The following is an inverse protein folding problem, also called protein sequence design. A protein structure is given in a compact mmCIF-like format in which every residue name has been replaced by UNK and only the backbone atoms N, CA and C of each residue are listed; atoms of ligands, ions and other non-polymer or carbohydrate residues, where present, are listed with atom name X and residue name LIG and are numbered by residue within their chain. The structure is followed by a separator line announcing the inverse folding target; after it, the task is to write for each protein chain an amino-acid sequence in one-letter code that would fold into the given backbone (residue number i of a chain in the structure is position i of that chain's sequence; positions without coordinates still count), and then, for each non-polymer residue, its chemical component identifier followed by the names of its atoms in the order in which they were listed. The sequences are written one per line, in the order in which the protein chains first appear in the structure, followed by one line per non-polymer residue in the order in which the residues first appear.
data_IF_405457186883
#
_entry.id   IF_405457186883
#
_cell.length_a   1.000
_cell.length_b   1.000
_cell.length_c   1.000
_cell.angle_alpha   90.00
_cell.angle_beta   90.00
_cell.angle_gamma   90.00
#
_symmetry.space_group_name_H-M   'P 1'
#
loop_
_entity.id
_entity.type
_entity.pdbx_description
1 polymer ?
#
# COMPACT_ATOMS: atom_id res chain seq x y z
N UNK A 1 10.98 3.04 -7.87
CA UNK A 1 10.12 3.72 -6.58
C UNK A 1 9.53 2.32 -5.43
N UNK A 2 8.94 1.35 -6.11
CA UNK A 2 8.42 -0.03 -5.25
C UNK A 2 9.25 -0.28 -3.80
N UNK A 3 10.84 -0.01 -4.31
CA UNK A 3 11.53 -0.95 -2.80
C UNK A 3 11.49 0.35 -1.63
N UNK A 4 11.32 1.25 -2.27
CA UNK A 4 10.91 2.44 -0.90
C UNK A 4 9.43 2.10 -0.08
N UNK A 5 8.30 1.75 -1.09
CA UNK A 5 7.14 1.66 -0.42
C UNK A 5 7.25 0.13 0.09
N UNK A 6 7.84 -0.49 -0.58
CA UNK A 6 7.58 -2.34 0.04
C UNK A 6 8.30 -1.97 0.81
N UNK A 7 9.70 -1.10 1.96
CA UNK A 7 10.00 -1.25 2.64
C UNK A 7 9.09 -0.53 4.12
N UNK A 8 8.14 0.27 3.67
CA UNK A 8 7.30 1.03 4.55
C UNK A 8 6.20 -0.14 4.92
N UNK A 9 5.66 -0.30 5.56
CA UNK A 9 4.00 -0.88 6.41
C UNK A 9 2.93 -1.12 5.06
N UNK A 10 2.98 -2.38 4.52
CA UNK A 10 2.27 -2.70 3.18
C UNK A 10 0.44 -2.25 3.78
N UNK A 11 0.10 -2.60 5.33
CA UNK A 11 -0.78 -2.45 5.91
C UNK A 11 -1.53 -1.10 5.49
N UNK A 12 -0.64 0.11 5.65
CA UNK A 12 -1.02 1.28 5.23
C UNK A 12 -1.86 1.87 3.98
N UNK A 13 -1.15 1.44 3.35
CA UNK A 13 -1.76 1.38 1.93
C UNK A 13 -2.90 0.24 1.48
N UNK A 14 -2.87 -0.52 2.24
CA UNK A 14 -4.16 -1.80 2.25
C UNK A 14 -5.52 -1.24 2.12
N UNK A 15 -6.52 -1.81 1.07
CA UNK A 15 -7.77 -1.37 0.58
C UNK A 15 -8.83 -2.13 1.78
N UNK A 16 -9.28 -1.42 2.71
CA UNK A 16 -9.97 -1.90 3.51
C UNK A 16 -10.97 -3.44 3.45
N UNK A 17 -11.25 -3.42 2.53
CA UNK A 17 -12.44 -4.89 1.78
C UNK A 17 -11.63 -5.75 1.65
N UNK A 18 -10.09 -5.39 1.14
CA UNK A 18 -9.24 -6.84 0.69
C UNK A 18 -8.92 -7.74 2.11
N UNK A 19 -9.91 -8.31 1.72
CA UNK A 19 -8.89 -9.99 2.12
C UNK A 19 -7.74 -11.01 2.51
N UNK A 20 -6.90 -10.30 0.74
CA UNK A 20 -5.73 -10.86 0.57
C UNK A 20 -4.86 -9.72 0.90
N UNK A 21 -3.13 -10.62 0.33
CA UNK A 21 -2.56 -9.34 0.92
C UNK A 21 -2.50 -8.83 -0.66
N UNK A 22 -1.96 -7.48 -0.42
CA UNK A 22 -2.08 -6.39 -1.35
C UNK A 22 -0.79 -6.68 -2.33
N UNK A 23 -0.94 -6.45 -3.39
CA UNK A 23 0.46 -5.73 -4.57
C UNK A 23 0.42 -4.51 -4.63
N UNK A 24 1.55 -3.71 -3.98
CA UNK A 24 1.94 -2.53 -4.72
C UNK A 24 1.91 -2.13 -5.85
N UNK A 25 1.80 -1.77 -6.69
CA UNK A 25 2.58 -0.66 -7.94
C UNK A 25 2.18 0.60 -7.77
N UNK A 26 3.80 1.28 -7.98
CA UNK A 26 4.14 2.59 -8.15
C UNK A 26 4.23 3.14 -9.60
N UNK A 27 3.59 4.37 -9.43
CA UNK A 27 3.54 5.48 -10.78
C UNK A 27 4.25 7.10 -10.26
N UNK A 28 4.95 7.67 -10.99
CA UNK A 28 5.23 9.00 -10.88
C UNK A 28 4.15 9.70 -11.20
N UNK A 29 3.96 10.51 -10.66
CA UNK A 29 3.09 11.81 -10.37
C UNK A 29 3.83 13.44 -11.16
N UNK A 30 4.96 13.31 -9.93
CA UNK A 30 5.15 14.47 -10.31
C UNK A 30 6.84 14.25 -9.88
N UNK A 31 8.02 14.69 -10.54
CA UNK A 31 9.46 14.72 -10.43
C UNK A 31 9.79 16.12 -9.99
N UNK A 32 10.72 16.64 -9.38
CA UNK A 32 11.02 17.88 -9.42
C UNK A 32 12.27 18.52 -8.25
N UNK A 33 13.07 18.87 -8.12
CA UNK A 33 14.28 19.20 -7.38
C UNK A 33 13.93 18.29 -5.85
N UNK A 34 14.61 17.29 -5.91
CA UNK A 34 14.84 16.33 -5.05
C UNK A 34 13.58 15.85 -4.40
N UNK A 35 12.61 16.37 -5.14
CA UNK A 35 11.06 15.18 -4.10
C UNK A 35 10.40 14.62 -5.26
N UNK A 36 10.24 13.44 -5.40
CA UNK A 36 9.34 12.73 -6.35
C UNK A 36 7.92 12.47 -5.50
N UNK A 37 6.86 13.16 -5.76
CA UNK A 37 5.41 12.58 -5.76
C UNK A 37 5.04 11.33 -6.80
N UNK A 38 5.17 10.08 -5.86
CA UNK A 38 5.10 8.48 -6.29
C UNK A 38 3.18 8.44 -5.87
N UNK A 39 2.15 7.77 -6.56
CA UNK A 39 1.12 7.41 -6.47
C UNK A 39 1.48 5.63 -6.40
N UNK A 40 1.18 5.12 -5.28
CA UNK A 40 1.10 4.02 -4.89
C UNK A 40 -0.31 3.23 -5.16
N UNK A 41 -0.62 2.04 -6.01
CA UNK A 41 -1.85 1.66 -6.21
C UNK A 41 -1.75 0.07 -5.20
N UNK A 42 -2.34 0.41 -4.33
CA UNK A 42 -2.58 -1.45 -3.50
C UNK A 42 -3.70 -2.05 -4.33
N UNK A 43 -3.09 -3.13 -4.93
CA UNK A 43 -4.30 -4.41 -5.65
C UNK A 43 -4.41 -5.22 -4.36
N UNK A 44 -6.12 -5.76 -4.50
CA UNK A 44 -6.22 -6.65 -3.43
C UNK A 44 -7.63 -7.64 -3.85
N UNK A 45 -8.09 -8.40 -3.27
CA UNK A 45 -9.51 -9.48 -3.62
C UNK A 45 -10.00 -9.24 -2.34
N UNK A 46 -11.09 -8.65 -2.29
CA UNK A 46 -12.44 -9.03 -1.60
C UNK A 46 -12.77 -10.42 -1.15
N UNK A 47 -12.48 -11.27 -0.17
CA UNK A 47 -13.39 -12.88 0.19
C UNK A 47 -14.43 -12.93 0.25
N UNK A 48 -15.28 -13.73 -0.44
CA UNK A 48 -16.77 -13.67 -0.10
C UNK A 48 -16.85 -15.25 -0.21
N UNK A 49 -17.54 -16.09 1.04
CA UNK A 49 -17.78 -17.28 0.93
C UNK A 49 -19.17 -17.60 0.21
N UNK A 50 -18.90 -18.25 -0.46
CA UNK A 50 -20.31 -18.89 -1.43
C UNK A 50 -20.37 -20.57 -1.52
N UNK A 51 -21.66 -20.44 -1.48
CA UNK A 51 -22.14 -22.37 -1.46
C UNK A 51 -23.18 -22.19 -2.54
N UNK A 52 -22.78 -23.22 -3.35
CA UNK A 52 -23.86 -23.54 -4.68
C UNK A 52 -23.93 -25.05 -4.55
N UNK A 53 -25.34 -25.53 -5.06
CA UNK A 53 -25.93 -26.21 -5.11
C UNK A 53 -26.21 -27.39 -6.37
N UNK A 54 -25.78 -28.14 -6.33
CA UNK A 54 -25.62 -28.83 -8.22
C UNK A 54 -26.50 -30.38 -8.00
N UNK A 55 -27.24 -30.36 -8.35
CA UNK A 55 -27.74 -31.34 -8.42
C UNK A 55 -27.14 -32.61 -9.06
N UNK A 56 -26.97 -34.11 -8.31
CA UNK A 56 -25.86 -34.87 -8.42
C UNK A 56 -26.90 -36.37 -8.44
N UNK A 57 -27.01 -37.25 -9.95
CA UNK A 57 -27.63 -38.49 -9.62
C UNK A 57 -26.58 -39.00 -8.22
N UNK A 58 -27.98 -39.56 -7.09
CA UNK A 58 -27.25 -40.36 -6.30
C UNK A 58 -27.49 -41.90 -6.47
N UNK A 59 -26.77 -42.85 -6.24
CA UNK A 59 -26.62 -44.96 -6.25
C UNK A 59 -27.88 -45.21 -5.96
N UNK A 60 -29.25 -44.16 -5.26
CA UNK A 60 -30.14 -44.79 -5.11
C UNK A 60 -31.11 -44.37 -6.09
N UNK A 61 -30.59 -43.71 -7.78
CA UNK A 61 -31.49 -43.66 -8.77
C UNK A 61 -31.97 -42.14 -8.40
N UNK A 62 -32.13 -41.54 -7.39
CA UNK A 62 -32.22 -40.28 -7.23
C UNK A 62 -31.28 -38.99 -7.47
N UNK A 63 -31.84 -37.95 -8.05
CA UNK A 63 -31.60 -37.00 -7.85
C UNK A 63 -31.06 -35.85 -6.25
N UNK A 64 -29.96 -35.73 -5.65
CA UNK A 64 -29.73 -34.99 -4.62
C UNK A 64 -28.71 -33.82 -5.17
N UNK A 65 -28.99 -32.26 -4.50
CA UNK A 65 -28.63 -31.04 -4.21
C UNK A 65 -27.38 -31.32 -3.57
N UNK A 66 -26.22 -31.20 -3.84
CA UNK A 66 -25.05 -31.30 -3.21
C UNK A 66 -24.51 -29.90 -3.38
N UNK A 67 -23.94 -29.25 -1.47
CA UNK A 67 -23.78 -28.39 -1.67
C UNK A 67 -22.02 -28.43 -1.83
N UNK A 68 -21.70 -26.87 -2.86
CA UNK A 68 -19.83 -26.92 -3.03
C UNK A 68 -19.96 -25.66 -2.88
N UNK A 69 -19.43 -25.74 -1.39
CA UNK A 69 -18.85 -24.28 -1.04
C UNK A 69 -17.33 -23.82 -2.21
N UNK A 70 -17.31 -22.63 -2.33
CA UNK A 70 -16.39 -21.59 -3.02
C UNK A 70 -15.82 -20.35 -2.48
N UNK A 71 -14.99 -19.93 -2.60
CA UNK A 71 -14.59 -18.39 -2.27
C UNK A 71 -14.67 -17.60 -3.81
N UNK A 72 -15.23 -16.58 -3.52
CA UNK A 72 -15.57 -15.46 -4.84
C UNK A 72 -14.53 -14.28 -4.44
N UNK A 73 -13.37 -14.21 -5.24
CA UNK A 73 -12.77 -13.11 -5.36
C UNK A 73 -13.19 -11.41 -6.15
N UNK A 74 -13.64 -10.78 -5.54
CA UNK A 74 -13.73 -9.54 -5.94
C UNK A 74 -12.45 -7.81 -6.02
N UNK A 75 -12.26 -8.51 -7.31
CA UNK A 75 -10.77 -7.19 -7.38
C UNK A 75 -11.52 -5.62 -6.27
N UNK A 76 -10.61 -5.34 -5.79
CA UNK A 76 -10.25 -3.80 -5.32
C UNK A 76 -9.11 -3.11 -5.03
N UNK A 77 -9.06 -1.74 -5.34
CA UNK A 77 -7.35 -1.22 -5.32
C UNK A 77 -7.89 -0.04 -4.52
N UNK A 78 -6.73 0.53 -4.05
CA UNK A 78 -6.27 1.79 -3.93
C UNK A 78 -5.36 2.68 -3.91
N UNK A 79 -5.80 3.76 -4.64
CA UNK A 79 -4.40 4.53 -4.70
C UNK A 79 -4.09 6.09 -3.32
N UNK A 80 -2.85 5.94 -3.37
CA UNK A 80 -1.99 6.37 -1.98
C UNK A 80 -1.01 7.17 -2.74
N UNK A 81 -0.86 8.64 -2.21
CA UNK A 81 0.18 9.82 -2.74
C UNK A 81 0.82 9.62 -1.97
N UNK A 82 2.09 9.66 -2.62
CA UNK A 82 3.36 8.98 -1.38
C UNK A 82 4.75 10.46 -2.01
N UNK A 83 4.94 11.04 -0.75
CA UNK A 83 6.05 12.34 -1.10
C UNK A 83 7.19 11.41 -0.45
N UNK A 84 8.40 11.38 -1.87
CA UNK A 84 9.64 10.93 -1.69
C UNK A 84 10.93 11.74 -1.93
N UNK A 85 12.10 12.51 -0.83
CA UNK A 85 13.13 13.28 -0.91
C UNK A 85 13.94 12.32 -0.64
N UNK A 86 15.15 12.93 -0.98
CA UNK A 86 15.67 12.36 -1.44
C UNK A 86 17.02 13.66 -0.61
N UNK A 87 17.68 13.11 0.49
CA UNK A 87 18.74 13.88 0.95
C UNK A 87 20.03 13.78 0.23
N UNK A 88 19.93 15.29 0.53
CA UNK A 88 21.27 15.27 -0.83
C UNK A 88 22.38 15.15 -0.48
N UNK A 89 23.71 14.18 -1.09
CA UNK A 89 25.38 14.31 -0.53
C UNK A 89 25.93 15.22 -0.69
N UNK A 90 25.85 16.62 0.22
CA UNK A 90 26.72 17.89 0.18
C UNK A 90 27.40 17.74 1.37
N UNK A 91 28.63 18.04 1.85
CA UNK A 91 29.55 17.89 2.65
C UNK A 91 28.91 16.98 4.54
N UNK A 92 30.79 16.78 5.24
CA UNK A 92 31.03 16.23 6.47
C UNK A 92 30.10 17.00 7.50
N UNK A 93 28.51 16.92 7.48
CA UNK A 93 27.89 16.22 8.71
C UNK A 93 27.41 15.19 8.75
N UNK A 94 27.55 14.48 9.87
CA UNK A 94 27.19 13.30 10.37
C UNK A 94 25.44 12.65 9.53
N UNK A 95 25.19 11.55 9.17
CA UNK A 95 24.05 11.45 8.37
C UNK A 95 22.88 11.49 9.49
N UNK A 96 22.96 11.39 10.85
CA UNK A 96 22.17 11.54 11.60
C UNK A 96 21.62 13.30 12.24
N UNK A 97 22.65 14.06 11.89
CA UNK A 97 22.34 15.42 11.66
C UNK A 97 21.59 16.16 10.30
N UNK A 98 21.82 15.76 8.92
CA UNK A 98 21.41 16.07 7.85
C UNK A 98 19.45 15.41 8.42
N UNK A 99 19.98 14.73 8.10
CA UNK A 99 18.11 13.64 8.80
C UNK A 99 17.55 14.24 10.22
N UNK A 100 17.74 14.83 11.26
CA UNK A 100 17.36 15.83 12.31
C UNK A 100 17.20 17.08 11.81
N UNK A 101 17.74 17.98 10.83
CA UNK A 101 17.35 18.97 9.99
C UNK A 101 16.30 18.70 8.93
N UNK A 102 16.30 18.07 8.67
CA UNK A 102 15.27 17.52 7.34
C UNK A 102 13.77 16.85 8.26
N UNK A 103 13.80 16.87 9.41
CA UNK A 103 12.94 16.35 10.16
C UNK A 103 12.11 17.44 10.52
N UNK A 104 13.18 18.14 11.54
CA UNK A 104 12.97 19.64 12.02
C UNK A 104 12.20 20.69 11.01
N UNK A 105 12.85 20.91 9.89
CA UNK A 105 12.09 21.49 8.97
C UNK A 105 10.94 21.56 8.17
N UNK A 106 10.86 20.10 7.96
CA UNK A 106 8.98 19.65 8.18
C UNK A 106 8.19 19.47 9.22
N UNK A 107 8.88 19.70 10.16
CA UNK A 107 8.43 19.90 11.76
C UNK A 107 7.59 21.52 11.71
N UNK A 108 8.45 22.41 11.30
CA UNK A 108 8.02 23.99 11.49
C UNK A 108 6.74 24.02 9.89
N UNK A 109 7.35 22.93 9.30
CA UNK A 109 6.25 23.18 7.86
C UNK A 109 4.70 22.97 8.34
N UNK A 110 4.74 22.07 9.27
CA UNK A 110 3.21 21.39 9.56
C UNK A 110 2.30 20.34 8.85
N UNK A 111 2.97 19.73 7.76
CA UNK A 111 2.36 18.97 6.76
C UNK A 111 2.64 17.23 7.21
N UNK A 112 3.47 17.07 8.31
CA UNK A 112 3.09 15.35 8.57
C UNK A 112 2.78 14.88 9.87
N UNK A 113 1.98 14.23 10.73
CA UNK A 113 1.79 13.21 11.89
C UNK A 113 3.34 12.46 12.06
N UNK A 114 3.77 11.99 12.78
CA UNK A 114 5.36 11.81 13.03
C UNK A 114 5.19 10.16 12.83
N UNK A 115 3.72 9.83 12.99
CA UNK A 115 3.33 8.25 12.31
C UNK A 115 3.69 7.89 10.74
N UNK A 116 3.22 9.26 9.87
CA UNK A 116 3.49 9.08 8.46
C UNK A 116 4.80 9.12 7.62
N UNK A 117 5.90 9.75 8.67
CA UNK A 117 7.14 9.68 7.93
C UNK A 117 8.00 7.94 8.40
N UNK A 118 8.52 7.86 7.01
CA UNK A 118 8.94 6.30 6.69
C UNK A 118 10.72 6.98 6.24
N UNK A 119 12.05 6.43 6.43
CA UNK A 119 13.20 6.34 6.25
C UNK A 119 13.67 4.88 6.01
N UNK A 120 13.71 5.10 4.76
CA UNK A 120 14.39 4.12 3.61
C UNK A 120 15.71 4.33 2.88
N UNK A 121 16.78 3.73 3.73
CA UNK A 121 18.22 4.44 3.14
C UNK A 121 18.20 5.75 3.32
N UNK A 122 18.92 6.79 2.41
CA UNK A 122 19.03 7.97 2.20
C UNK A 122 17.49 8.41 1.56
N UNK A 123 16.45 8.09 1.48
CA UNK A 123 15.18 8.34 1.18
C UNK A 123 14.17 9.18 2.61
N UNK A 124 14.00 9.67 2.67
CA UNK A 124 12.93 10.06 3.43
C UNK A 124 11.42 10.03 2.27
N UNK A 125 10.33 9.54 3.34
CA UNK A 125 9.00 9.66 2.86
C UNK A 125 8.22 9.64 2.93
N UNK A 126 7.25 10.02 2.93
CA UNK A 126 5.63 10.45 3.68
C UNK A 126 4.21 9.92 3.09
N UNK A 127 3.16 9.82 3.81
CA UNK A 127 2.13 9.93 2.69
C UNK A 127 1.26 11.08 3.04
N UNK A 128 0.69 11.88 1.84
CA UNK A 128 0.39 12.66 1.38
C UNK A 128 -1.17 12.65 1.70
N UNK A 129 -1.84 11.92 1.16
CA UNK A 129 -3.70 11.85 0.63
C UNK A 129 -3.80 10.36 0.84
N UNK A 130 -4.49 9.33 1.25
CA UNK A 130 -5.38 8.21 0.71
C UNK A 130 -6.83 9.06 0.02
N UNK A 131 -7.00 7.81 -1.05
CA UNK A 131 -7.73 8.07 -1.56
C UNK A 131 -8.69 7.55 -0.90
N UNK A 132 -10.59 8.46 -0.70
CA UNK A 132 -11.10 7.47 -0.41
C UNK A 132 -12.17 6.18 -0.72
#
# INVERSE_FOLDING_TARGET
HEHVVNAMNESEFAHKLSGTRNILKTSVVKSGGFCDTIRVTAYGYQTINRTDYIPVMGGDGRSHNVPVNWVEYIPVSQDTDVNVNAVGEEKEETYADKFKKAIESMRSGKLADDKDVYTVGLFLAYIIKKSR
#
